data_IF_145284794723
#
_entry.id   IF_145284794723
#
_cell.length_a   1.000
_cell.length_b   1.000
_cell.length_c   1.000
_cell.angle_alpha   90.00
_cell.angle_beta   90.00
_cell.angle_gamma   90.00
#
_symmetry.space_group_name_H-M   'P 1'
#
loop_
_entity.id
_entity.type
_entity.pdbx_description
1 polymer ?
#
# COMPACT_ATOMS: atom_id res chain seq x y z
N UNK A 1 0.76 -7.58 5.25
CA UNK A 1 1.68 -9.18 5.77
C UNK A 1 0.86 -9.59 6.84
N UNK A 2 1.21 -11.32 6.73
CA UNK A 2 0.41 -12.08 7.18
C UNK A 2 1.50 -12.50 8.64
N UNK A 3 0.26 -12.74 9.72
CA UNK A 3 1.42 -12.90 10.70
C UNK A 3 0.61 -14.00 11.63
N UNK A 4 1.36 -14.31 12.47
CA UNK A 4 1.52 -16.09 13.24
C UNK A 4 -0.28 -15.53 13.93
N UNK A 5 -1.31 -15.96 13.64
CA UNK A 5 -2.60 -15.74 14.45
C UNK A 5 -2.83 -16.40 15.78
N UNK A 6 -2.29 -15.59 16.91
CA UNK A 6 -2.22 -15.88 18.17
C UNK A 6 -2.68 -14.74 19.19
N UNK A 7 -3.07 -14.92 20.12
CA UNK A 7 -3.79 -14.64 21.63
C UNK A 7 -2.61 -14.30 22.71
N UNK A 8 -2.15 -13.69 23.20
CA UNK A 8 -1.42 -13.43 24.18
C UNK A 8 -2.06 -12.30 25.28
N UNK A 9 -1.55 -12.57 26.67
CA UNK A 9 -2.00 -11.26 27.78
C UNK A 9 -0.64 -10.78 27.70
N UNK A 10 -1.39 -9.52 27.69
CA UNK A 10 -0.03 -8.30 27.91
C UNK A 10 0.19 -7.61 29.21
N UNK A 11 0.49 -8.29 30.44
CA UNK A 11 0.30 -7.70 32.08
C UNK A 11 0.56 -6.28 31.76
N UNK A 12 1.49 -5.53 31.10
CA UNK A 12 1.84 -3.81 30.81
C UNK A 12 0.96 -3.35 30.38
N UNK A 13 0.06 -3.67 29.53
CA UNK A 13 -0.70 -3.24 28.56
C UNK A 13 -2.07 -3.71 29.26
N UNK A 14 -2.07 -4.65 29.81
CA UNK A 14 -3.84 -4.75 30.86
C UNK A 14 -4.52 -5.48 29.33
N UNK A 15 -4.51 -5.87 28.93
CA UNK A 15 -5.15 -6.31 27.67
C UNK A 15 -4.78 -7.83 26.61
N UNK A 16 -5.72 -8.45 26.21
CA UNK A 16 -5.41 -9.52 25.25
C UNK A 16 -4.95 -8.51 23.96
N UNK A 17 -3.46 -9.03 23.28
CA UNK A 17 -2.49 -8.64 22.42
C UNK A 17 -3.04 -9.68 20.99
N UNK A 18 -2.86 -9.38 19.89
CA UNK A 18 -2.87 -10.41 18.97
C UNK A 18 -4.66 -10.38 18.40
N UNK A 19 -5.84 -9.60 18.95
CA UNK A 19 -6.63 -9.32 18.62
C UNK A 19 -7.21 -7.90 17.67
N UNK A 20 -7.72 -8.32 16.35
CA UNK A 20 -8.15 -6.95 15.82
C UNK A 20 -7.78 -5.49 16.10
N UNK A 21 -6.87 -4.67 15.97
CA UNK A 21 -6.74 -3.57 16.22
C UNK A 21 -6.77 -2.87 15.01
N UNK A 22 -7.74 -1.02 15.18
CA UNK A 22 -7.53 -0.81 14.05
C UNK A 22 -6.93 0.59 14.41
N UNK A 23 -6.44 0.44 15.47
CA UNK A 23 -6.05 1.90 16.40
C UNK A 23 -7.88 3.14 16.38
N UNK A 24 -7.75 3.66 15.97
CA UNK A 24 -9.17 4.82 15.81
C UNK A 24 -10.01 4.58 15.51
N UNK A 25 -10.01 3.37 14.57
CA UNK A 25 -11.10 2.54 13.84
C UNK A 25 -11.75 1.15 14.94
N UNK A 26 -10.76 1.44 15.67
CA UNK A 26 -11.44 0.49 17.20
C UNK A 26 -10.50 -1.03 17.25
N UNK A 27 -11.42 -1.87 18.46
CA UNK A 27 -10.89 -3.08 18.43
C UNK A 27 -12.12 -3.89 18.41
N UNK A 28 -11.44 -5.51 17.62
CA UNK A 28 -12.75 -6.27 17.57
C UNK A 28 -12.53 -7.58 18.18
N UNK A 29 -12.91 -8.29 19.33
CA UNK A 29 -12.95 -9.48 19.42
C UNK A 29 -12.69 -10.96 18.44
N UNK A 30 -11.73 -10.94 17.47
CA UNK A 30 -11.85 -11.47 16.50
C UNK A 30 -10.20 -11.43 16.22
N UNK A 31 -9.46 -12.49 16.00
CA UNK A 31 -8.00 -12.62 15.71
C UNK A 31 -7.82 -11.96 14.90
N UNK A 32 -6.66 -11.06 14.53
CA UNK A 32 -5.99 -10.56 13.53
C UNK A 32 -4.97 -11.34 13.59
N UNK A 33 -5.06 -11.78 11.80
CA UNK A 33 -3.86 -12.43 11.29
C UNK A 33 -3.00 -11.96 10.31
N UNK A 34 -3.05 -10.47 10.09
CA UNK A 34 -2.43 -9.58 8.80
C UNK A 34 -2.12 -8.47 9.73
N UNK A 35 -0.55 -7.92 9.63
CA UNK A 35 -0.19 -6.31 9.67
C UNK A 35 -0.49 -5.64 8.71
N UNK A 36 -0.81 -4.17 8.67
CA UNK A 36 -1.29 -3.25 7.29
C UNK A 36 -0.26 -2.12 8.55
N UNK A 37 0.85 -1.68 7.91
CA UNK A 37 1.51 -0.66 8.07
C UNK A 37 1.75 0.27 6.88
N UNK A 38 1.90 1.64 7.27
CA UNK A 38 2.47 2.90 6.86
C UNK A 38 4.01 2.93 7.12
N UNK A 39 4.83 3.22 5.86
CA UNK A 39 6.26 3.90 6.28
C UNK A 39 6.51 4.90 5.28
N UNK A 40 6.46 6.28 6.21
CA UNK A 40 7.30 7.52 5.52
C UNK A 40 8.86 6.94 5.21
N UNK A 41 9.01 7.20 3.56
CA UNK A 41 10.15 6.99 3.02
C UNK A 41 10.93 8.41 2.60
N UNK A 42 12.03 8.48 2.74
CA UNK A 42 13.17 10.12 2.28
C UNK A 42 12.73 9.64 0.27
N UNK A 43 12.68 10.99 -0.34
CA UNK A 43 12.51 10.42 -1.43
C UNK A 43 13.76 11.40 -1.91
N UNK A 44 14.66 12.16 -0.99
CA UNK A 44 15.93 12.76 -1.53
C UNK A 44 17.08 11.62 -1.09
N UNK A 45 17.54 11.26 -2.20
CA UNK A 45 18.73 9.89 -2.08
C UNK A 45 19.80 10.40 -2.02
N UNK A 46 20.29 12.30 -1.66
CA UNK A 46 21.70 12.05 -1.07
C UNK A 46 21.27 11.52 0.75
N UNK A 47 19.93 11.56 1.26
CA UNK A 47 19.91 11.46 2.42
C UNK A 47 18.93 10.31 3.31
N UNK A 48 19.38 9.09 2.21
CA UNK A 48 17.82 8.22 2.52
C UNK A 48 17.36 7.70 3.56
N UNK A 49 16.40 7.60 4.13
CA UNK A 49 15.63 7.22 5.76
C UNK A 49 14.12 6.85 5.39
N UNK A 50 14.34 6.07 6.33
CA UNK A 50 12.53 4.86 6.40
C UNK A 50 12.54 4.88 7.64
N UNK A 51 11.39 5.58 7.77
CA UNK A 51 10.33 4.88 9.04
C UNK A 51 9.09 4.57 8.96
N UNK A 52 8.56 3.55 9.87
CA UNK A 52 7.43 2.93 10.14
C UNK A 52 6.77 3.66 11.11
N UNK A 53 5.24 4.26 10.53
CA UNK A 53 4.70 5.36 11.21
C UNK A 53 3.27 5.74 11.99
N UNK A 54 3.09 4.32 11.71
CA UNK A 54 1.53 3.69 12.05
C UNK A 54 1.35 1.92 11.36
N UNK A 55 1.01 1.46 12.19
CA UNK A 55 0.49 0.19 11.80
C UNK A 55 -1.04 -0.56 12.49
N UNK A 56 -1.68 -1.10 11.82
CA UNK A 56 -3.00 -1.58 12.15
C UNK A 56 -3.05 -3.45 11.82
N UNK A 57 -4.19 -3.94 12.94
CA UNK A 57 -4.05 -5.49 13.02
C UNK A 57 -5.65 -5.81 12.26
N UNK A 58 -5.09 -6.15 10.83
CA UNK A 58 -6.81 -6.52 10.74
C UNK A 58 -6.81 -8.16 10.69
N UNK A 59 -7.80 -8.55 10.38
CA UNK A 59 -8.36 -10.06 10.49
C UNK A 59 -8.44 -10.74 9.15
N UNK A 60 -8.10 -9.72 8.38
CA UNK A 60 -7.73 -10.55 6.69
C UNK A 60 -7.22 -9.50 5.85
N UNK A 61 -7.97 -8.46 6.13
CA UNK A 61 -7.54 -6.87 5.26
C UNK A 61 -8.39 -5.87 5.36
N UNK A 62 -7.45 -4.44 5.57
CA UNK A 62 -8.72 -3.30 5.69
C UNK A 62 -9.43 -2.90 4.36
N UNK A 63 -10.41 -2.52 4.97
CA UNK A 63 -11.68 -2.43 3.66
C UNK A 63 -11.00 -0.48 2.93
N UNK A 64 -11.39 -0.68 1.54
CA UNK A 64 -11.29 0.41 0.87
C UNK A 64 -11.54 1.20 1.75
N UNK A 65 -12.72 1.48 2.65
CA UNK A 65 -12.56 3.06 3.23
C UNK A 65 -12.01 3.07 4.54
N UNK A 66 -11.72 2.48 5.02
CA UNK A 66 -10.67 1.77 6.03
C UNK A 66 -9.49 2.47 5.92
N UNK A 67 -8.57 1.87 4.86
CA UNK A 67 -7.44 2.23 4.16
C UNK A 67 -7.60 4.20 4.02
N UNK A 68 -8.79 4.38 3.62
CA UNK A 68 -8.85 6.00 3.06
C UNK A 68 -8.45 6.91 4.95
N UNK A 69 -9.55 6.62 5.20
CA UNK A 69 -9.58 6.89 6.80
C UNK A 69 -8.13 7.41 7.44
N UNK A 70 -7.56 5.61 7.83
CA UNK A 70 -6.25 6.13 8.18
C UNK A 70 -5.16 6.53 7.37
N UNK A 71 -4.88 6.03 5.89
CA UNK A 71 -4.40 7.15 5.18
C UNK A 71 -4.31 8.86 5.31
N UNK A 72 -5.39 9.01 5.21
CA UNK A 72 -6.16 11.02 5.61
C UNK A 72 -5.76 11.65 7.11
N UNK A 73 -5.42 10.39 8.06
CA UNK A 73 -5.33 10.37 9.49
C UNK A 73 -3.58 10.63 9.43
N UNK A 74 -3.19 9.85 8.61
CA UNK A 74 -1.57 9.86 8.37
C UNK A 74 -1.32 11.10 7.94
N UNK A 75 -1.81 11.64 7.24
CA UNK A 75 -0.90 12.66 6.06
C UNK A 75 -1.16 13.48 7.06
N UNK A 76 -2.34 13.60 7.79
CA UNK A 76 -2.52 15.23 8.88
C UNK A 76 -1.52 15.37 9.75
N UNK A 77 -1.09 13.81 10.29
CA UNK A 77 -0.46 13.80 11.26
C UNK A 77 1.26 14.51 11.20
N UNK A 78 1.77 14.40 9.68
CA UNK A 78 2.71 14.06 9.08
C UNK A 78 2.77 15.65 8.52
N UNK A 79 1.99 16.24 7.92
CA UNK A 79 1.69 17.97 8.34
C UNK A 79 1.83 18.63 9.24
N UNK A 80 1.05 18.34 10.10
CA UNK A 80 1.72 18.84 11.88
C UNK A 80 3.12 18.90 12.27
N UNK A 81 3.89 17.60 11.80
CA UNK A 81 5.26 17.36 12.07
C UNK A 81 6.38 18.23 10.96
N UNK A 82 5.54 18.93 9.82
CA UNK A 82 5.99 19.49 8.55
C UNK A 82 6.70 18.77 7.82
N UNK A 83 6.30 17.12 7.53
CA UNK A 83 6.95 16.54 6.48
C UNK A 83 6.05 16.91 5.45
N UNK A 84 6.52 16.79 4.18
CA UNK A 84 6.23 17.31 3.11
C UNK A 84 6.03 16.07 1.95
N UNK A 85 4.98 15.81 2.55
CA UNK A 85 4.51 13.79 1.63
C UNK A 85 4.19 14.59 0.26
N UNK A 86 4.90 14.21 -1.01
CA UNK A 86 4.54 14.41 -2.05
C UNK A 86 4.07 13.19 -3.07
N UNK A 87 4.68 12.14 -2.31
CA UNK A 87 4.47 10.55 -3.28
C UNK A 87 3.65 9.60 -2.46
N UNK A 88 2.93 8.99 -2.74
CA UNK A 88 1.99 7.23 -2.42
C UNK A 88 2.55 6.51 -2.78
N UNK A 89 2.73 5.20 -2.18
CA UNK A 89 3.05 4.13 -3.32
C UNK A 89 2.28 3.03 -2.77
N UNK A 90 1.72 1.76 -3.17
CA UNK A 90 1.06 1.09 -2.79
C UNK A 90 1.72 -0.41 -3.68
N UNK A 91 0.61 -1.14 -3.04
CA UNK A 91 0.97 -2.51 -3.63
C UNK A 91 -0.14 -3.01 -4.86
N UNK A 92 -0.42 -3.55 -5.33
CA UNK A 92 -1.87 -4.17 -6.74
C UNK A 92 -2.81 -4.95 -5.59
N UNK A 93 -2.87 -4.87 -4.32
CA UNK A 93 -3.86 -5.70 -3.70
C UNK A 93 -5.05 -4.98 -4.10
N UNK A 94 -6.05 -5.54 -4.02
CA UNK A 94 -7.51 -5.61 -4.43
C UNK A 94 -7.88 -4.44 -3.58
N UNK A 95 -7.68 -4.35 -2.28
CA UNK A 95 -8.31 -3.41 -1.09
C UNK A 95 -7.72 -1.84 -1.71
N UNK A 96 -6.18 -1.85 -1.85
CA UNK A 96 -5.85 -0.57 -2.52
C UNK A 96 -6.09 0.19 -3.52
N UNK A 97 -6.06 -0.86 -4.67
CA UNK A 97 -6.33 -0.40 -5.81
C UNK A 97 -7.88 0.08 -5.84
N UNK A 98 -8.96 -0.49 -4.60
CA UNK A 98 -10.48 0.01 -4.54
C UNK A 98 -10.07 1.07 -3.73
N UNK A 99 -9.36 1.57 -2.63
CA UNK A 99 -9.40 2.35 -2.09
C UNK A 99 -8.56 3.79 -2.72
N UNK A 100 -7.49 3.86 -4.09
CA UNK A 100 -7.08 4.52 -4.66
C UNK A 100 -8.06 5.20 -5.64
N UNK A 101 -9.21 4.21 -6.16
CA UNK A 101 -9.97 3.97 -7.43
C UNK A 101 -10.94 5.13 -6.23
N UNK A 102 -11.43 5.16 -4.96
CA UNK A 102 -12.39 6.19 -4.17
C UNK A 102 -11.44 7.50 -4.20
N UNK A 103 -10.12 7.44 -4.06
CA UNK A 103 -10.18 8.47 -4.25
C UNK A 103 -9.62 9.08 -5.58
N UNK A 104 -10.45 9.05 -6.60
CA UNK A 104 -10.38 9.38 -8.32
C UNK A 104 -8.98 9.59 -8.77
N UNK A 105 -8.17 8.15 -8.48
CA UNK A 105 -6.63 7.59 -8.60
C UNK A 105 -6.91 6.50 -10.18
N UNK A 106 -6.40 7.06 -11.32
CA UNK A 106 -5.94 6.02 -12.26
C UNK A 106 -4.68 6.20 -13.06
N UNK A 107 -4.65 5.54 -14.20
CA UNK A 107 -3.50 5.82 -14.91
C UNK A 107 -3.30 7.19 -15.74
N UNK A 108 -4.27 7.25 -16.13
CA UNK A 108 -4.43 9.05 -16.82
C UNK A 108 -4.51 10.70 -15.48
N UNK A 109 -4.91 10.15 -14.45
CA UNK A 109 -5.28 10.92 -13.51
C UNK A 109 -4.12 10.16 -12.14
N UNK A 110 -3.06 9.81 -12.21
CA UNK A 110 -2.04 9.64 -10.80
C UNK A 110 -2.08 10.11 -9.75
N UNK A 111 -3.25 11.20 -9.14
CA UNK A 111 -2.99 12.15 -8.24
C UNK A 111 -4.78 12.55 -7.54
N UNK A 112 -4.41 12.91 -6.50
CA UNK A 112 -5.10 13.28 -5.77
C UNK A 112 -5.47 14.82 -4.92
N UNK A 113 -6.46 15.31 -4.30
CA UNK A 113 -6.26 16.29 -3.64
C UNK A 113 -6.63 16.10 -2.43
N UNK A 114 -6.52 16.49 -1.55
CA UNK A 114 -6.51 16.46 -0.04
C UNK A 114 -6.32 17.67 0.76
N UNK A 115 -6.84 18.31 1.72
CA UNK A 115 -6.34 19.35 1.97
C UNK A 115 -5.62 20.56 1.55
N UNK A 116 -6.30 20.58 0.32
CA UNK A 116 -5.55 21.61 -0.98
C UNK A 116 -4.00 21.72 -0.73
N UNK A 117 -4.12 20.31 -1.23
CA UNK A 117 -2.40 19.76 -1.11
C UNK A 117 -2.86 18.91 -2.78
N UNK A 118 -1.54 18.19 -3.29
CA UNK A 118 -2.10 17.66 -4.55
C UNK A 118 -1.10 16.40 -4.25
N UNK A 119 -1.32 15.18 -4.04
CA UNK A 119 -0.61 14.03 -3.56
C UNK A 119 -0.35 13.38 -5.29
N UNK A 120 0.58 12.48 -5.49
CA UNK A 120 0.64 11.59 -6.52
C UNK A 120 0.82 10.31 -6.38
N UNK A 121 0.23 9.76 -6.34
CA UNK A 121 -0.04 8.37 -6.25
C UNK A 121 0.58 7.32 -7.12
N UNK A 122 1.56 6.36 -6.91
CA UNK A 122 1.75 5.20 -7.68
C UNK A 122 1.94 3.94 -7.48
N UNK A 123 1.63 2.96 -8.15
CA UNK A 123 1.97 1.63 -7.84
C UNK A 123 3.40 1.16 -7.66
N UNK A 124 3.74 0.40 -6.77
CA UNK A 124 5.25 -0.56 -6.26
C UNK A 124 5.79 -1.03 -7.83
N UNK A 125 6.89 -0.05 -8.35
CA UNK A 125 7.21 -0.27 -9.59
C UNK A 125 7.56 -1.83 -9.74
N UNK A 126 8.29 -1.96 -9.12
CA UNK A 126 9.14 -3.79 -9.19
C UNK A 126 7.80 -4.58 -9.06
N UNK A 127 6.76 -4.24 -8.64
CA UNK A 127 5.35 -5.71 -8.95
C UNK A 127 5.10 -5.23 -9.93
N UNK A 128 5.03 -4.25 -10.84
CA UNK A 128 4.70 -3.74 -12.13
C UNK A 128 5.61 -4.79 -13.26
N UNK A 129 6.51 -4.57 -13.15
CA UNK A 129 8.16 -5.38 -14.39
C UNK A 129 7.37 -6.93 -13.81
N UNK A 130 7.16 -7.25 -12.89
CA UNK A 130 6.82 -8.48 -12.55
C UNK A 130 5.94 -9.01 -12.92
N UNK A 131 4.89 -8.25 -12.89
CA UNK A 131 3.83 -8.76 -13.21
C UNK A 131 3.92 -8.98 -15.23
N UNK A 132 4.26 -8.11 -15.59
CA UNK A 132 4.92 -7.84 -17.25
C UNK A 132 5.23 -8.96 -17.86
N UNK A 133 6.17 -9.18 -16.83
CA UNK A 133 7.46 -10.66 -17.26
C UNK A 133 6.71 -11.89 -17.26
N UNK A 134 6.22 -11.95 -15.59
CA UNK A 134 4.94 -13.46 -15.86
C UNK A 134 3.87 -13.07 -16.76
N UNK A 135 3.13 -12.29 -17.16
CA UNK A 135 2.46 -12.23 -18.41
C UNK A 135 3.30 -12.56 -20.09
N UNK A 136 4.36 -11.77 -20.14
CA UNK A 136 5.07 -12.60 -21.08
C UNK A 136 5.23 -13.77 -21.28
N UNK A 137 5.93 -14.16 -19.93
CA UNK A 137 6.49 -15.59 -19.99
C UNK A 137 5.43 -16.92 -20.30
N UNK A 138 3.85 -16.14 -20.02
CA UNK A 138 3.05 -17.34 -19.79
C UNK A 138 2.33 -17.61 -21.71
N UNK A 139 2.77 -15.92 -22.02
CA UNK A 139 1.44 -15.87 -23.56
C UNK A 139 2.45 -15.15 -24.62
N UNK A 140 4.15 -15.32 -24.50
CA UNK A 140 5.05 -15.06 -25.45
C UNK A 140 5.00 -13.74 -25.82
N UNK A 141 3.77 -13.42 -26.18
CA UNK A 141 3.73 -12.20 -27.09
C UNK A 141 2.40 -11.38 -26.20
N UNK A 142 3.09 -9.95 -26.18
CA UNK A 142 2.05 -8.93 -25.80
C UNK A 142 1.06 -7.92 -27.29
N UNK A 143 0.41 -7.72 -27.79
CA UNK A 143 0.10 -7.62 -28.64
C UNK A 143 -0.73 -6.13 -28.46
N UNK A 144 -0.39 -4.88 -29.47
CA UNK A 144 -1.22 -4.12 -29.74
C UNK A 144 -1.74 -3.75 -30.87
N UNK A 145 -3.11 -3.37 -31.34
CA UNK A 145 -3.77 -2.97 -32.44
C UNK A 145 -3.11 -4.13 -33.46
N UNK A 146 -3.58 -5.37 -33.23
CA UNK A 146 -3.07 -6.58 -34.37
C UNK A 146 -1.53 -6.59 -34.26
N UNK A 147 -0.70 -5.69 -33.89
CA UNK A 147 1.05 -6.08 -34.06
C UNK A 147 1.73 -6.34 -33.08
N UNK A 148 2.57 -6.94 -32.60
CA UNK A 148 3.44 -7.87 -31.52
C UNK A 148 3.84 -6.00 -31.09
N UNK A 149 3.72 -6.15 -29.62
CA UNK A 149 4.29 -4.73 -29.20
C UNK A 149 5.41 -5.61 -28.43
N UNK A 150 5.71 -6.63 -27.85
CA UNK A 150 6.98 -7.22 -27.21
C UNK A 150 6.46 -8.47 -26.93
N UNK A 151 7.98 -9.31 -26.72
CA UNK A 151 7.72 -10.79 -26.96
C UNK A 151 8.50 -11.05 -25.45
N UNK A 152 8.32 -11.97 -25.33
CA UNK A 152 9.13 -12.52 -23.86
C UNK A 152 10.49 -12.97 -24.38
N UNK A 153 11.28 -12.82 -25.62
CA UNK A 153 12.37 -13.20 -25.96
C UNK A 153 13.41 -11.98 -25.93
N UNK A 154 12.03 -10.75 -25.60
CA UNK A 154 13.04 -9.08 -25.50
C UNK A 154 13.68 -9.33 -24.00
N UNK A 155 13.47 -9.97 -23.20
CA UNK A 155 14.07 -10.37 -22.12
C UNK A 155 14.91 -11.38 -21.57
N UNK A 156 15.17 -11.99 -22.66
CA UNK A 156 16.41 -12.75 -22.76
C UNK A 156 17.53 -12.68 -23.10
N UNK A 157 18.78 -12.54 -22.10
CA UNK A 157 20.16 -11.76 -22.23
C UNK A 157 20.66 -13.03 -23.38
N UNK A 158 20.68 -12.16 -24.79
CA UNK A 158 21.32 -12.25 -26.27
C UNK A 158 22.74 -12.56 -26.06
#
# INVERSE_FOLDING_TARGET
MYIKSYEEYSLKLDQIEGLVDLGPLGRKCERAKCVFVFCLDSINARHPWRQPIAYFLPGKCLKASEIIILLKQCLDRLEKTGADVRLLTYDQGTCNQSAYNLLGVHAEKPVFIYNNRKYYASYDFPHLVKRLASLLRRHQYLYCDGAVLASYADFELT
#
